data_IF_012057788936
#
_entry.id   IF_012057788936
#
_cell.length_a   1.000
_cell.length_b   1.000
_cell.length_c   1.000
_cell.angle_alpha   90.00
_cell.angle_beta   90.00
_cell.angle_gamma   90.00
#
_symmetry.space_group_name_H-M   'P 1'
#
loop_
_entity.id
_entity.type
_entity.pdbx_description
1 polymer ?
#
# COMPACT_ATOMS: atom_id res chain seq x y z
N UNK A 1 -17.88 3.64 14.60
CA UNK A 1 -17.32 3.43 13.95
C UNK A 1 -17.86 2.98 12.44
N UNK A 2 -17.62 2.99 11.33
CA UNK A 2 -17.87 2.02 9.73
C UNK A 2 -17.75 0.68 10.27
N UNK A 3 -18.29 0.12 8.70
CA UNK A 3 -17.81 -1.07 8.87
C UNK A 3 -16.85 -1.48 8.40
N UNK A 4 -15.67 -2.31 9.02
CA UNK A 4 -14.45 -2.82 8.03
C UNK A 4 -14.87 -3.80 7.24
N UNK A 5 -13.71 -3.01 5.98
CA UNK A 5 -13.57 -4.17 4.70
C UNK A 5 -12.94 -4.96 5.14
N UNK A 6 -11.51 -4.13 5.08
CA UNK A 6 -10.15 -5.03 5.25
C UNK A 6 -9.54 -4.60 7.06
N UNK A 7 -9.27 -6.12 7.40
CA UNK A 7 -9.12 -6.55 8.47
C UNK A 7 -7.33 -7.72 8.99
N UNK A 8 -6.22 -6.88 8.86
CA UNK A 8 -4.87 -7.47 9.42
C UNK A 8 -4.59 -7.92 10.35
N UNK A 9 -4.78 -9.25 10.56
CA UNK A 9 -4.10 -9.42 12.21
C UNK A 9 -2.74 -9.96 12.63
N UNK A 10 -1.67 -9.40 13.01
CA UNK A 10 -0.57 -10.21 13.38
C UNK A 10 0.22 -10.89 12.21
N UNK A 11 0.30 -10.51 10.73
CA UNK A 11 0.32 -10.61 9.40
C UNK A 11 2.04 -10.67 9.55
N UNK A 12 2.22 -11.99 9.34
CA UNK A 12 4.03 -12.79 9.31
C UNK A 12 4.17 -13.08 7.97
N UNK A 13 5.26 -12.69 7.03
CA UNK A 13 5.67 -13.57 5.71
C UNK A 13 7.09 -13.37 5.38
N UNK A 14 7.73 -14.25 5.40
CA UNK A 14 9.12 -14.22 4.60
C UNK A 14 9.61 -14.43 3.28
N UNK A 15 10.58 -13.75 2.64
CA UNK A 15 11.30 -14.90 1.47
C UNK A 15 12.13 -15.55 1.63
N UNK A 16 12.06 -17.15 1.03
CA UNK A 16 13.17 -17.89 1.27
C UNK A 16 14.29 -17.31 -0.18
N UNK A 17 15.47 -17.27 0.12
CA UNK A 17 16.33 -16.74 -1.06
C UNK A 17 16.74 -18.09 -1.65
N UNK A 18 17.71 -18.19 -2.58
CA UNK A 18 18.22 -19.45 -3.26
C UNK A 18 19.03 -20.08 -2.24
N UNK A 19 19.90 -19.09 -0.85
CA UNK A 19 20.80 -20.18 -0.10
C UNK A 19 20.11 -20.45 1.12
N UNK A 20 18.48 -20.64 0.77
CA UNK A 20 18.31 -21.29 1.71
C UNK A 20 17.56 -20.38 2.93
N UNK A 21 17.87 -18.65 2.82
CA UNK A 21 17.92 -17.76 4.08
C UNK A 21 16.64 -16.73 4.17
N UNK A 22 16.03 -16.86 5.48
CA UNK A 22 14.87 -16.60 5.41
C UNK A 22 15.23 -14.65 5.63
N UNK A 23 14.39 -13.93 4.96
CA UNK A 23 14.24 -12.17 5.03
C UNK A 23 12.40 -12.55 5.56
N UNK A 24 12.90 -11.44 6.81
CA UNK A 24 11.44 -11.29 7.62
C UNK A 24 10.70 -9.81 6.81
N UNK A 25 9.91 -9.84 6.26
CA UNK A 25 9.89 -8.77 5.41
C UNK A 25 8.71 -7.77 5.89
N UNK A 26 7.50 -9.07 6.56
CA UNK A 26 6.40 -8.66 6.85
C UNK A 26 6.42 -8.93 8.22
N UNK A 27 6.31 -8.41 9.25
CA UNK A 27 6.67 -9.39 10.12
C UNK A 27 5.17 -8.78 11.74
N UNK A 28 4.61 -9.22 12.13
CA UNK A 28 3.54 -8.76 13.23
C UNK A 28 2.57 -7.27 12.71
N UNK A 29 2.32 -7.59 11.64
CA UNK A 29 1.38 -6.36 11.27
C UNK A 29 0.44 -6.41 11.44
N UNK A 30 -0.46 -5.78 11.99
CA UNK A 30 -2.02 -5.17 12.14
C UNK A 30 -2.61 -4.18 11.35
N UNK A 31 -3.75 -3.75 11.42
CA UNK A 31 -4.65 -3.07 10.93
C UNK A 31 -5.53 -3.11 10.28
N UNK A 32 -6.51 -1.97 10.57
CA UNK A 32 -7.62 -2.18 9.82
C UNK A 32 -8.10 -1.06 8.71
N UNK A 33 -9.04 -1.39 7.84
CA UNK A 33 -9.18 -0.26 6.80
C UNK A 33 -11.32 -0.05 6.75
N UNK A 34 -11.71 0.64 7.33
CA UNK A 34 -13.28 1.06 7.50
C UNK A 34 -13.63 1.38 5.58
N UNK A 35 -15.24 1.08 5.71
CA UNK A 35 -15.85 1.32 4.25
C UNK A 35 -15.59 2.62 3.66
N UNK A 36 -15.56 2.79 3.13
CA UNK A 36 -15.18 4.91 2.02
C UNK A 36 -13.90 5.18 2.85
N UNK A 37 -13.13 4.12 2.93
CA UNK A 37 -11.97 4.73 3.47
C UNK A 37 -10.37 4.44 3.07
N UNK A 38 -9.30 5.19 3.18
CA UNK A 38 -8.27 4.77 2.30
C UNK A 38 -7.09 5.15 3.41
N UNK A 39 -6.54 4.11 3.09
CA UNK A 39 -4.89 3.73 3.62
C UNK A 39 -3.70 4.31 3.39
N UNK A 40 -2.80 5.01 3.30
CA UNK A 40 -1.37 5.35 3.33
C UNK A 40 -0.34 4.62 3.73
N UNK A 41 0.19 3.57 3.09
CA UNK A 41 1.61 3.27 3.61
C UNK A 41 2.93 3.48 3.05
N UNK A 42 3.67 4.21 4.07
CA UNK A 42 4.97 5.28 4.07
C UNK A 42 6.07 4.16 4.48
N UNK A 43 7.22 4.38 4.34
CA UNK A 43 8.66 4.20 4.96
C UNK A 43 9.60 3.97 3.55
N UNK A 44 11.04 3.87 3.73
CA UNK A 44 12.26 3.50 3.14
C UNK A 44 11.99 2.43 2.28
N UNK A 45 12.70 2.48 1.12
CA UNK A 45 12.59 1.73 -0.29
C UNK A 45 13.20 0.26 0.61
N UNK A 46 12.43 -0.93 0.71
CA UNK A 46 12.80 -2.12 1.11
C UNK A 46 12.40 -2.59 2.53
N UNK A 47 11.51 -1.63 3.28
CA UNK A 47 10.94 -1.86 4.42
C UNK A 47 9.82 -2.29 4.44
N UNK A 48 9.58 -3.45 3.50
CA UNK A 48 8.50 -4.14 3.53
C UNK A 48 7.10 -3.73 2.73
N UNK A 49 7.07 -2.81 2.21
CA UNK A 49 5.73 -2.12 1.96
C UNK A 49 5.08 -3.13 0.80
N UNK A 50 5.77 -3.40 -0.54
CA UNK A 50 5.58 -4.30 -1.73
C UNK A 50 5.05 -5.42 -1.18
N UNK A 51 5.82 -5.88 0.05
CA UNK A 51 5.37 -7.71 0.57
C UNK A 51 4.64 -7.48 1.13
N UNK A 52 4.35 -6.36 1.55
CA UNK A 52 2.90 -6.14 2.83
C UNK A 52 1.70 -5.89 1.81
N UNK A 53 1.39 -5.81 0.46
CA UNK A 53 0.75 -5.29 -0.53
C UNK A 53 0.79 -7.18 -1.36
N UNK A 54 1.67 -7.64 -1.70
CA UNK A 54 1.37 -8.86 -2.01
C UNK A 54 1.44 -10.38 -1.28
N UNK A 55 1.47 -9.55 0.16
CA UNK A 55 1.10 -10.45 0.90
C UNK A 55 -0.55 -10.81 1.41
N UNK A 56 -1.13 -9.56 1.41
CA UNK A 56 -2.48 -9.47 1.49
C UNK A 56 -3.73 -10.13 0.14
N UNK A 57 -2.91 -10.20 -0.83
CA UNK A 57 -3.59 -10.42 -2.06
C UNK A 57 -3.82 -12.06 -1.75
N UNK A 58 -3.20 -13.04 -0.36
CA UNK A 58 -3.88 -14.33 -0.25
C UNK A 58 -2.77 -15.29 -0.70
N UNK A 59 -2.30 -14.98 -2.09
CA UNK A 59 -1.46 -15.82 -3.04
C UNK A 59 -0.03 -15.81 -2.58
N UNK A 60 0.48 -16.89 -2.80
CA UNK A 60 2.13 -16.96 -2.06
C UNK A 60 2.55 -18.09 -3.20
N UNK A 61 3.44 -17.46 -3.61
CA UNK A 61 4.59 -18.38 -4.11
C UNK A 61 5.74 -18.38 -4.41
N UNK A 62 6.61 -18.83 -4.17
CA UNK A 62 8.45 -18.72 -4.52
C UNK A 62 8.62 -17.61 -5.25
N UNK A 63 9.71 -16.67 -4.28
CA UNK A 63 10.08 -17.09 -2.63
C UNK A 63 9.41 -16.64 -1.25
N UNK A 64 8.10 -15.69 -1.89
CA UNK A 64 7.41 -15.41 -0.90
C UNK A 64 6.53 -16.08 0.02
N UNK A 65 6.79 -16.69 1.13
CA UNK A 65 5.66 -17.86 1.93
C UNK A 65 5.62 -16.89 3.42
N UNK A 66 4.20 -17.09 3.16
CA UNK A 66 3.11 -16.87 4.35
C UNK A 66 3.42 -17.71 5.81
N UNK A 67 3.60 -17.34 6.90
CA UNK A 67 4.32 -17.80 8.33
C UNK A 67 3.10 -17.70 9.07
N UNK A 68 2.40 -16.63 9.04
CA UNK A 68 0.86 -16.63 10.42
C UNK A 68 0.32 -14.97 10.18
N UNK A 69 -1.15 -15.23 10.16
CA UNK A 69 -1.81 -14.25 10.71
C UNK A 69 -2.79 -13.98 10.23
N UNK A 70 -3.64 -13.19 10.31
CA UNK A 70 -4.94 -13.56 9.01
C UNK A 70 -4.97 -12.07 8.91
N UNK A 71 -5.68 -12.17 7.24
CA UNK A 71 -6.24 -11.32 6.62
C UNK A 71 -7.47 -11.45 6.44
N UNK A 72 -8.36 -10.51 6.71
CA UNK A 72 -9.70 -10.57 6.61
C UNK A 72 -10.72 -9.63 5.44
N UNK A 73 -10.85 -10.00 4.79
CA UNK A 73 -12.35 -8.90 3.68
C UNK A 73 -13.38 -9.64 3.93
N UNK A 74 -14.31 -8.37 4.33
CA UNK A 74 -15.31 -7.77 4.52
C UNK A 74 -15.84 -9.45 5.42
N UNK A 75 -15.51 -9.52 6.14
CA UNK A 75 -15.66 -11.03 6.88
C UNK A 75 -15.33 -12.28 6.47
N UNK A 76 -14.57 -12.28 5.44
CA UNK A 76 -14.58 -13.68 4.91
C UNK A 76 -12.37 -13.74 5.55
N UNK A 77 -11.94 -14.77 6.16
CA UNK A 77 -10.70 -14.93 6.20
C UNK A 77 -10.20 -15.98 5.03
N UNK A 78 -8.92 -15.18 4.55
CA UNK A 78 -8.71 -15.41 3.14
C UNK A 78 -6.99 -16.46 3.61
N UNK A 79 -6.83 -15.93 4.78
CA UNK A 79 -5.15 -16.31 5.16
C UNK A 79 -5.44 -18.11 5.17
N UNK A 80 -4.04 -19.20 4.22
CA UNK A 80 -3.99 -20.22 4.20
C UNK A 80 -5.12 -20.51 3.31
N UNK A 81 -6.00 -19.83 2.65
CA UNK A 81 -6.81 -20.71 1.95
C UNK A 81 -5.78 -21.14 0.48
N UNK A 82 -6.55 -22.52 -0.18
CA UNK A 82 -5.52 -22.68 -1.45
C UNK A 82 -5.48 -21.80 -2.59
N UNK A 83 -4.02 -21.86 -2.86
CA UNK A 83 -4.12 -20.99 -4.05
C UNK A 83 -4.61 -20.87 -5.71
N UNK A 84 -5.46 -21.87 -5.53
CA UNK A 84 -6.34 -22.01 -6.85
C UNK A 84 -7.66 -21.33 -6.62
N UNK A 85 -8.03 -21.59 -5.09
CA UNK A 85 -9.35 -21.20 -4.76
C UNK A 85 -9.15 -19.58 -4.20
N UNK A 86 -8.45 -18.58 -4.03
CA UNK A 86 -7.72 -17.58 -4.04
C UNK A 86 -7.57 -17.40 -5.25
N UNK A 87 -7.11 -17.69 -6.26
CA UNK A 87 -6.71 -17.32 -7.86
C UNK A 87 -8.41 -16.72 -8.35
N UNK A 88 -9.32 -17.80 -8.41
CA UNK A 88 -10.40 -18.06 -8.88
C UNK A 88 -11.84 -16.96 -7.81
N UNK A 89 -11.57 -17.10 -6.96
CA UNK A 89 -12.81 -16.29 -5.43
C UNK A 89 -12.47 -14.87 -4.60
N UNK A 90 -10.91 -14.36 -4.74
CA UNK A 90 -10.52 -14.00 -4.11
C UNK A 90 -10.11 -12.49 -5.12
N UNK A 91 -8.91 -12.91 -6.00
CA UNK A 91 -8.16 -12.11 -6.64
C UNK A 91 -9.08 -11.62 -7.83
N UNK A 92 -9.31 -9.89 -7.96
CA UNK A 92 -10.33 -8.97 -8.61
C UNK A 92 -11.41 -8.99 -7.99
N UNK A 93 -12.28 -10.06 -7.48
CA UNK A 93 -13.14 -9.78 -6.65
C UNK A 93 -13.43 -9.16 -5.36
N UNK A 94 -12.48 -9.89 -4.39
CA UNK A 94 -12.00 -9.11 -3.18
C UNK A 94 -11.40 -8.20 -2.87
N UNK A 95 -10.27 -8.82 -3.70
CA UNK A 95 -9.34 -7.58 -3.74
C UNK A 95 -8.10 -7.56 -5.00
N UNK A 96 -8.05 -6.30 -5.40
CA UNK A 96 -7.17 -5.94 -6.37
C UNK A 96 -6.08 -5.58 -6.18
N UNK A 97 -4.74 -5.41 -7.13
CA UNK A 97 -4.12 -5.39 -6.91
C UNK A 97 -3.12 -4.07 -8.39
N UNK A 98 -2.88 -2.81 -8.05
CA UNK A 98 -2.08 -2.13 -8.96
C UNK A 98 -0.21 -2.26 -8.48
N UNK A 99 0.69 -3.04 -9.56
CA UNK A 99 1.31 -2.86 -9.17
C UNK A 99 2.29 -2.05 -9.15
N UNK A 100 3.68 -2.09 -8.51
CA UNK A 100 4.74 -0.51 -9.16
C UNK A 100 4.90 -1.00 -10.84
N UNK A 101 5.27 -0.08 -11.72
CA UNK A 101 5.29 -0.07 -12.74
C UNK A 101 4.20 -0.58 -13.46
N UNK A 102 3.29 -0.23 -13.49
CA UNK A 102 1.87 -1.23 -13.96
C UNK A 102 1.72 -1.07 -15.44
N UNK A 103 2.07 -0.02 -15.88
CA UNK A 103 2.55 0.43 -17.13
C UNK A 103 2.90 -1.02 -18.13
N UNK A 104 3.92 -2.39 -17.30
CA UNK A 104 5.02 -3.25 -18.27
C UNK A 104 3.76 -4.23 -17.62
N UNK A 105 2.61 -4.24 -17.05
CA UNK A 105 1.72 -5.14 -16.76
C UNK A 105 0.95 -5.91 -18.17
N UNK A 106 0.88 -4.40 -19.03
CA UNK A 106 -0.38 -5.60 -20.12
C UNK A 106 1.42 -5.17 -21.05
N UNK A 107 0.17 -6.38 -21.67
CA UNK A 107 0.93 -7.80 -22.83
C UNK A 107 1.05 -6.72 -24.03
N UNK A 108 2.46 -6.46 -24.12
CA UNK A 108 2.69 -5.84 -25.84
C UNK A 108 1.99 -6.04 -27.11
N UNK A 109 1.85 -7.32 -27.02
CA UNK A 109 1.02 -8.21 -28.78
C UNK A 109 -0.03 -8.69 -28.48
N UNK A 110 -0.89 -8.02 -27.75
CA UNK A 110 -2.40 -8.57 -27.28
C UNK A 110 -3.13 -6.95 -27.07
N UNK A 111 -4.38 -7.02 -27.69
CA UNK A 111 -5.11 -6.19 -27.75
C UNK A 111 -5.77 -5.63 -26.30
N UNK A 112 -6.25 -4.98 -26.14
CA UNK A 112 -6.60 -4.89 -24.73
C UNK A 112 -7.86 -5.21 -24.43
N UNK A 113 -9.04 -5.15 -25.25
CA UNK A 113 -10.19 -6.00 -25.29
C UNK A 113 -9.90 -7.72 -24.97
N UNK A 114 -8.83 -8.28 -25.28
CA UNK A 114 -8.48 -9.77 -25.03
C UNK A 114 -7.69 -9.99 -23.72
N UNK A 115 -7.40 -8.81 -23.41
CA UNK A 115 -6.33 -9.08 -21.53
C UNK A 115 -7.99 -8.59 -20.59
N UNK A 116 -8.94 -8.14 -21.29
CA UNK A 116 -10.25 -7.85 -20.54
C UNK A 116 -10.88 -9.05 -20.89
N UNK A 117 -11.20 -9.74 -21.79
CA UNK A 117 -11.88 -11.05 -21.56
C UNK A 117 -11.50 -12.25 -21.01
N UNK A 118 -9.69 -12.18 -21.09
CA UNK A 118 -9.26 -13.15 -20.25
C UNK A 118 -9.57 -13.02 -18.47
N UNK A 119 -9.49 -11.84 -18.16
CA UNK A 119 -9.75 -11.45 -16.42
C UNK A 119 -11.07 -11.93 -16.34
N UNK A 120 -12.20 -11.63 -17.14
CA UNK A 120 -14.03 -11.51 -16.57
C UNK A 120 -13.88 -12.86 -16.93
N UNK A 121 -13.42 -13.80 -18.04
CA UNK A 121 -13.25 -15.45 -18.13
C UNK A 121 -13.08 -16.31 -17.22
N UNK A 122 -11.94 -15.92 -16.29
CA UNK A 122 -11.43 -16.30 -15.24
C UNK A 122 -12.45 -16.16 -14.34
N UNK A 123 -13.25 -15.56 -14.24
CA UNK A 123 -14.43 -15.82 -13.12
C UNK A 123 -15.76 -15.92 -13.53
N UNK A 124 -15.91 -15.57 -14.70
CA UNK A 124 -17.38 -16.00 -15.57
C UNK A 124 -17.20 -16.46 -17.08
N UNK A 125 -16.52 -18.01 -17.17
CA UNK A 125 -16.34 -18.14 -18.24
C UNK A 125 -17.58 -18.32 -19.28
N UNK A 126 -18.80 -18.16 -18.54
CA UNK A 126 -19.99 -17.70 -19.60
C UNK A 126 -20.46 -16.46 -20.21
N UNK A 127 -19.72 -15.52 -20.13
CA UNK A 127 -19.87 -14.18 -20.42
C UNK A 127 -19.77 -14.01 -21.37
N UNK A 128 -20.50 -13.12 -22.20
CA UNK A 128 -20.37 -13.20 -23.63
C UNK A 128 -19.58 -12.11 -24.06
N UNK A 129 -18.99 -11.93 -25.34
CA UNK A 129 -17.92 -10.98 -25.61
C UNK A 129 -18.92 -9.46 -26.26
N UNK A 130 -20.06 -9.62 -26.32
CA UNK A 130 -20.33 -8.43 -26.32
C UNK A 130 -21.09 -7.58 -25.31
N UNK A 131 -21.41 -8.38 -24.29
CA UNK A 131 -21.49 -7.97 -22.51
C UNK A 131 -19.97 -7.49 -21.99
N UNK A 132 -19.10 -8.38 -22.76
CA UNK A 132 -17.95 -8.14 -21.96
C UNK A 132 -17.46 -6.48 -22.40
N UNK A 133 -17.43 -6.39 -23.67
CA UNK A 133 -17.21 -5.41 -24.29
C UNK A 133 -18.18 -3.90 -23.78
N UNK A 134 -19.53 -4.22 -23.93
CA UNK A 134 -20.05 -3.09 -23.23
C UNK A 134 -19.54 -2.61 -21.44
N UNK A 135 -19.31 -3.57 -20.86
CA UNK A 135 -18.97 -3.18 -19.07
C UNK A 135 -17.39 -2.72 -19.52
N UNK A 136 -16.34 -3.07 -20.40
CA UNK A 136 -15.28 -2.71 -20.69
C UNK A 136 -15.48 -1.46 -21.23
N UNK A 137 -16.22 -1.28 -21.99
CA UNK A 137 -16.57 0.36 -22.25
C UNK A 137 -17.29 1.53 -21.31
N UNK A 138 -18.14 0.81 -20.19
CA UNK A 138 -18.17 1.77 -19.23
C UNK A 138 -17.40 1.96 -17.95
N UNK A 139 -16.58 0.88 -17.97
CA UNK A 139 -15.11 1.55 -17.60
C UNK A 139 -14.54 2.05 -17.42
N UNK A 140 -14.08 1.73 -18.92
CA UNK A 140 -12.73 2.60 -19.46
C UNK A 140 -13.22 4.21 -19.51
N UNK A 141 -14.75 4.48 -20.08
CA UNK A 141 -15.65 5.89 -20.10
C UNK A 141 -15.38 6.61 -18.69
N UNK A 142 -15.38 6.05 -17.66
CA UNK A 142 -14.70 6.20 -16.21
C UNK A 142 -13.82 6.86 -16.07
N UNK A 143 -12.61 5.81 -16.79
CA UNK A 143 -11.33 6.67 -16.42
C UNK A 143 -11.00 7.56 -17.69
N UNK A 144 -11.69 8.38 -18.67
CA UNK A 144 -11.44 9.29 -19.63
C UNK A 144 -10.64 8.50 -20.62
N UNK A 145 -10.96 7.39 -20.84
CA UNK A 145 -10.59 5.87 -21.90
C UNK A 145 -11.47 6.10 -22.91
N UNK A 146 -11.63 6.62 -24.53
CA UNK A 146 -12.34 6.07 -25.24
C UNK A 146 -12.32 4.75 -25.54
N UNK A 147 -13.44 4.24 -26.12
CA UNK A 147 -13.83 3.16 -26.45
C UNK A 147 -13.07 2.04 -27.08
N UNK A 148 -12.48 3.09 -28.44
CA UNK A 148 -11.56 2.38 -28.99
C UNK A 148 -10.13 2.31 -28.67
N UNK A 149 -9.73 2.82 -27.34
CA UNK A 149 -8.45 1.87 -27.11
C UNK A 149 -8.54 0.06 -26.36
N UNK A 150 -9.64 -0.12 -26.66
CA UNK A 150 -9.99 -2.33 -26.29
C UNK A 150 -9.81 -2.43 -27.49
N UNK A 151 -9.55 -1.89 -28.82
CA UNK A 151 -9.41 -2.27 -30.15
C UNK A 151 -7.90 -2.00 -30.30
N UNK A 152 -7.11 -1.36 -29.54
CA UNK A 152 -5.88 -1.10 -29.85
C UNK A 152 -4.47 -2.27 -28.85
N UNK A 153 -3.24 -2.30 -28.85
CA UNK A 153 -2.14 -2.89 -28.54
C UNK A 153 -1.95 -2.12 -27.55
N UNK A 154 -1.02 -2.66 -26.59
CA UNK A 154 -0.46 -1.59 -25.53
C UNK A 154 0.47 -1.23 -25.86
N UNK A 155 1.31 -1.15 -26.61
CA UNK A 155 2.76 -0.41 -27.79
C UNK A 155 1.39 0.47 -28.66
N UNK A 156 0.75 1.24 -28.69
CA UNK A 156 0.27 2.09 -29.43
C UNK A 156 -0.64 3.05 -28.47
N UNK A 157 -0.44 3.09 -27.02
CA UNK A 157 -1.15 3.50 -25.86
C UNK A 157 -0.04 4.76 -25.20
N UNK A 158 -0.33 6.21 -25.01
CA UNK A 158 1.09 6.69 -24.11
C UNK A 158 0.47 5.82 -22.89
N UNK A 159 1.69 6.70 -21.63
CA UNK A 159 1.83 6.02 -20.78
C UNK A 159 0.82 6.48 -19.89
N UNK A 160 0.43 7.70 -19.86
CA UNK A 160 -0.87 8.13 -19.07
C UNK A 160 -2.01 7.10 -19.55
N UNK A 161 -2.45 6.57 -20.86
CA UNK A 161 -3.26 5.66 -21.58
C UNK A 161 -2.93 4.49 -20.47
N UNK A 162 -1.61 4.05 -20.63
CA UNK A 162 -1.49 2.37 -20.23
C UNK A 162 -2.23 2.54 -18.98
N UNK A 163 -1.57 3.23 -17.88
CA UNK A 163 -2.00 3.73 -16.31
C UNK A 163 -3.20 3.65 -16.47
N UNK A 164 -4.25 4.07 -16.89
CA UNK A 164 -6.03 4.40 -16.60
C UNK A 164 -5.93 3.17 -17.52
N UNK A 165 -5.59 2.56 -18.28
CA UNK A 165 -5.78 0.81 -18.66
C UNK A 165 -5.89 -0.05 -17.40
N UNK A 166 -4.83 0.04 -17.28
CA UNK A 166 -4.47 -1.03 -15.47
C UNK A 166 -5.58 -0.34 -14.82
N UNK A 167 -5.57 0.50 -14.27
CA UNK A 167 -6.84 0.61 -13.33
C UNK A 167 -8.00 0.61 -13.22
N UNK A 168 -8.22 0.69 -14.82
CA UNK A 168 -9.56 0.21 -15.67
C UNK A 168 -9.92 -1.82 -15.42
N UNK A 169 -8.60 -1.99 -16.06
CA UNK A 169 -8.91 -3.48 -15.63
C UNK A 169 -8.39 -4.32 -14.17
N UNK A 170 -8.23 -3.59 -13.00
CA UNK A 170 -7.90 -4.03 -11.76
C UNK A 170 -9.04 -3.32 -11.23
N UNK A 171 -9.92 -2.95 -11.71
CA UNK A 171 -11.47 -3.01 -11.33
C UNK A 171 -12.52 -2.97 -11.86
N UNK A 172 -12.33 -3.82 -12.83
CA UNK A 172 -13.43 -3.96 -13.92
C UNK A 172 -14.46 -5.03 -13.15
N UNK A 173 -13.82 -5.82 -11.70
CA UNK A 173 -15.05 -7.13 -11.29
C UNK A 173 -15.57 -6.23 -10.23
N UNK A 174 -15.15 -5.00 -9.72
CA UNK A 174 -15.59 -3.92 -8.45
C UNK A 174 -15.05 -4.92 -7.52
N UNK A 175 -13.50 -4.67 -7.21
CA UNK A 175 -13.09 -5.53 -5.92
C UNK A 175 -13.28 -4.88 -4.87
N UNK A 176 -13.60 -5.20 -3.44
CA UNK A 176 -13.96 -4.63 -2.03
C UNK A 176 -12.57 -3.98 -1.64
N UNK A 177 -11.64 -4.64 -1.81
CA UNK A 177 -10.02 -3.85 -1.99
C UNK A 177 -9.36 -3.24 -2.61
N UNK A 178 -9.07 -2.21 -3.22
CA UNK A 178 -8.34 -2.06 -4.21
C UNK A 178 -6.64 -1.73 -3.47
N UNK A 179 -5.50 -2.38 -3.74
CA UNK A 179 -4.04 -1.82 -3.69
C UNK A 179 -3.27 -1.61 -5.01
N UNK A 180 -2.67 -0.34 -4.25
CA UNK A 180 -2.39 0.73 -5.23
C UNK A 180 -0.68 0.59 -4.94
N UNK A 181 0.13 -0.07 -5.24
CA UNK A 181 1.61 0.20 -5.31
C UNK A 181 2.49 1.33 -6.47
N UNK A 182 2.70 1.99 -5.87
CA UNK A 182 3.12 3.60 -6.57
C UNK A 182 2.24 3.58 -7.68
N UNK A 183 0.93 3.86 -7.97
CA UNK A 183 0.01 4.11 -9.13
C UNK A 183 0.63 5.11 -9.61
N UNK A 184 1.30 5.83 -9.34
CA UNK A 184 1.81 7.83 -9.96
C UNK A 184 3.08 7.47 -10.55
N UNK A 185 3.97 6.52 -10.27
CA UNK A 185 5.47 6.28 -10.41
C UNK A 185 5.62 6.54 -11.93
N UNK A 186 6.64 7.20 -12.64
CA UNK A 186 7.33 7.86 -13.40
C UNK A 186 5.96 8.24 -14.63
N UNK A 187 5.41 9.14 -13.29
CA UNK A 187 4.24 10.00 -14.67
C UNK A 187 4.63 11.87 -14.07
N UNK A 188 4.32 12.33 -14.94
CA UNK A 188 4.38 13.72 -14.39
C UNK A 188 3.39 14.65 -13.75
N UNK A 189 3.66 15.63 -13.13
CA UNK A 189 2.68 16.15 -11.40
C UNK A 189 1.25 16.15 -12.24
N UNK A 190 0.74 16.65 -13.30
CA UNK A 190 -0.11 16.48 -13.43
C UNK A 190 -0.94 15.18 -13.80
N UNK A 191 -0.37 14.19 -14.85
CA UNK A 191 -0.91 12.86 -14.40
C UNK A 191 -1.01 12.32 -13.38
N UNK A 192 -0.12 12.67 -12.41
CA UNK A 192 0.16 12.00 -11.07
C UNK A 192 -1.36 12.39 -10.45
N UNK A 193 -1.77 13.75 -10.36
CA UNK A 193 -3.22 14.43 -9.75
C UNK A 193 -4.33 13.60 -10.13
N UNK A 194 -4.25 13.69 -11.82
CA UNK A 194 -5.19 12.90 -12.50
C UNK A 194 -5.42 11.85 -11.85
N UNK A 195 -4.65 10.50 -12.28
CA UNK A 195 -4.39 9.32 -11.44
C UNK A 195 -5.31 8.95 -10.34
N UNK A 196 -4.70 10.14 -8.78
CA UNK A 196 -4.99 9.43 -7.84
C UNK A 196 -6.61 10.15 -7.61
N UNK A 197 -6.98 11.28 -8.90
CA UNK A 197 -8.31 12.29 -8.43
C UNK A 197 -9.13 10.67 -9.21
N UNK A 198 -8.59 10.15 -10.57
CA UNK A 198 -9.37 9.06 -10.79
C UNK A 198 -9.96 7.60 -9.79
N UNK A 199 -9.12 7.63 -9.12
CA UNK A 199 -9.20 6.19 -7.81
C UNK A 199 -9.79 6.51 -6.80
N UNK A 200 -9.78 8.38 -6.53
CA UNK A 200 -11.25 8.38 -5.61
C UNK A 200 -12.20 8.49 -5.93
N UNK A 201 -12.68 8.95 -7.18
CA UNK A 201 -13.75 8.84 -8.01
C UNK A 201 -14.54 7.88 -8.07
N UNK A 202 -13.80 6.09 -7.86
CA UNK A 202 -14.06 4.92 -8.25
C UNK A 202 -14.35 4.53 -6.62
N UNK A 203 -13.96 5.23 -5.68
CA UNK A 203 -14.14 4.70 -4.25
C UNK A 203 -15.83 5.95 -3.90
N UNK A 204 -15.69 7.13 -4.52
CA UNK A 204 -16.94 7.76 -4.25
C UNK A 204 -17.89 7.18 -4.75
N UNK A 205 -18.17 6.39 -6.37
CA UNK A 205 -18.75 5.76 -6.94
C UNK A 205 -19.06 4.19 -6.34
N UNK A 206 -18.45 3.51 -5.46
CA UNK A 206 -18.52 2.77 -4.97
C UNK A 206 -17.93 1.09 -5.99
N UNK A 207 -17.38 1.67 -6.80
CA UNK A 207 -16.50 0.32 -7.31
C UNK A 207 -16.05 0.15 -6.58
N UNK A 208 -15.11 0.69 -5.81
CA UNK A 208 -14.35 0.14 -4.75
C UNK A 208 -14.44 0.75 -3.55
N UNK A 209 -14.56 -0.39 -1.90
CA UNK A 209 -15.06 0.03 -1.11
C UNK A 209 -14.00 0.64 0.18
N UNK A 210 -12.85 0.09 -0.31
CA UNK A 210 -11.60 0.37 0.44
C UNK A 210 -10.55 0.87 -0.01
N UNK A 211 -9.65 1.30 0.19
CA UNK A 211 -8.18 1.56 -0.99
C UNK A 211 -7.03 1.56 0.16
N UNK A 212 -6.01 1.08 -0.58
CA UNK A 212 -4.43 0.97 0.19
C UNK A 212 -3.68 1.84 -1.00
N UNK A 213 -2.91 2.54 -0.77
CA UNK A 213 -1.91 3.46 -1.20
C UNK A 213 -0.40 3.14 -0.53
N UNK A 214 0.19 3.01 -1.47
CA UNK A 214 1.68 2.77 -1.17
C UNK A 214 2.42 3.55 -1.95
N UNK A 215 3.20 4.52 -1.78
CA UNK A 215 4.07 5.29 -2.18
C UNK A 215 5.53 5.55 -1.41
N UNK A 216 6.28 6.44 -1.66
CA UNK A 216 7.41 6.89 -0.90
C UNK A 216 7.05 8.76 -1.21
N UNK A 217 6.08 9.05 -1.78
CA UNK A 217 5.72 10.75 -1.86
C UNK A 217 4.88 10.93 -0.71
N UNK A 218 5.49 10.96 0.58
CA UNK A 218 4.38 11.64 1.31
C UNK A 218 3.50 12.68 1.41
N UNK A 219 3.55 13.68 0.69
CA UNK A 219 2.90 14.52 0.52
C UNK A 219 1.97 14.38 -0.28
N UNK A 220 1.96 13.48 -1.66
CA UNK A 220 0.95 12.50 -1.49
C UNK A 220 -0.20 12.04 -1.27
N UNK A 221 0.71 11.43 -0.15
CA UNK A 221 -0.22 10.31 0.64
C UNK A 221 -1.34 11.14 2.24
N UNK A 222 -0.59 12.26 2.10
CA UNK A 222 -1.90 13.43 3.18
C UNK A 222 -2.75 14.13 1.75
N UNK A 223 -2.52 14.61 0.66
CA UNK A 223 -3.69 15.01 -0.03
C UNK A 223 -4.95 13.47 -0.59
N UNK A 224 -4.56 12.67 -0.36
CA UNK A 224 -5.48 10.95 -0.77
C UNK A 224 -5.62 9.71 -0.15
N UNK A 225 -5.30 9.63 1.50
CA UNK A 225 -5.61 8.85 2.22
C UNK A 225 -6.26 9.81 3.34
N UNK A 226 -6.91 9.31 4.08
CA UNK A 226 -7.79 9.09 5.83
C UNK A 226 -6.55 9.06 6.53
N UNK A 227 -6.30 7.77 6.67
CA UNK A 227 -5.25 7.45 7.98
C UNK A 227 -3.79 7.23 7.28
N UNK A 228 -2.50 7.45 7.62
CA UNK A 228 -1.40 6.50 7.25
C UNK A 228 -0.75 6.07 7.87
N UNK A 229 -0.07 4.53 7.62
CA UNK A 229 0.80 3.87 8.58
C UNK A 229 2.28 4.13 8.22
N UNK A 230 3.07 3.79 8.84
CA UNK A 230 4.36 4.29 8.39
C UNK A 230 5.12 2.61 9.10
N UNK A 231 5.52 1.82 8.15
CA UNK A 231 6.52 0.94 8.15
C UNK A 231 7.96 0.69 7.92
N UNK A 232 8.84 0.40 8.66
CA UNK A 232 10.09 0.09 8.94
C UNK A 232 11.00 -1.05 9.39
N UNK A 233 11.19 -1.80 8.24
CA UNK A 233 12.31 -2.85 8.66
C UNK A 233 11.11 -4.26 8.58
N UNK A 234 10.25 -4.14 8.07
CA UNK A 234 9.03 -5.08 8.32
C UNK A 234 8.23 -4.83 9.22
N UNK A 235 8.24 -3.79 10.25
CA UNK A 235 6.73 -3.63 11.21
C UNK A 235 6.23 -2.39 11.11
N UNK A 236 5.16 -2.11 11.33
CA UNK A 236 4.55 -0.92 11.37
C UNK A 236 4.86 -0.27 12.82
N UNK A 237 5.19 1.13 12.57
CA UNK A 237 6.39 1.84 13.75
C UNK A 237 4.87 2.86 14.32
N UNK A 238 4.54 3.71 13.78
CA UNK A 238 3.40 4.16 13.64
C UNK A 238 2.10 4.14 12.60
N UNK A 239 0.80 4.22 13.50
CA UNK A 239 -0.51 4.52 12.62
C UNK A 239 -1.11 5.90 13.06
N UNK A 240 -1.59 7.08 12.02
CA UNK A 240 -2.59 7.99 12.38
C UNK A 240 -3.53 8.63 11.31
N UNK A 241 -4.17 9.42 11.57
CA UNK A 241 -4.92 10.14 10.48
C UNK A 241 -3.24 10.78 8.91
N UNK A 242 -4.25 10.89 8.78
CA UNK A 242 -3.04 11.81 7.49
C UNK A 242 -2.47 12.95 8.43
N UNK A 243 -3.38 13.94 8.40
CA UNK A 243 -2.78 14.85 9.32
C UNK A 243 -2.27 14.81 10.32
N UNK A 244 -2.11 14.24 11.40
CA UNK A 244 -0.99 13.37 12.28
C UNK A 244 -0.22 13.21 12.45
N UNK A 245 -0.09 12.24 11.52
CA UNK A 245 1.27 11.71 10.33
C UNK A 245 1.99 12.50 9.91
N UNK A 246 1.62 13.51 9.23
CA UNK A 246 1.83 14.84 8.80
C UNK A 246 2.85 15.82 9.55
N UNK A 247 1.67 16.41 10.63
CA UNK A 247 2.14 17.26 11.40
C UNK A 247 2.61 16.99 12.87
N UNK A 248 2.26 15.91 13.22
CA UNK A 248 2.47 15.66 14.81
C UNK A 248 2.90 13.99 14.80
N UNK A 249 3.85 13.58 14.01
CA UNK A 249 4.19 12.69 14.01
C UNK A 249 5.14 12.02 15.48
N UNK A 250 5.08 10.81 15.74
CA UNK A 250 5.09 10.58 17.32
C UNK A 250 6.30 9.71 17.32
N UNK A 251 6.37 9.35 16.43
CA UNK A 251 7.62 7.74 16.49
C UNK A 251 9.19 8.49 15.66
N UNK A 252 10.36 8.10 16.82
CA UNK A 252 11.10 9.05 15.76
C UNK A 252 11.58 8.99 14.78
N UNK A 253 11.66 7.74 13.78
CA UNK A 253 11.80 7.29 12.51
C UNK A 253 10.42 8.27 12.20
N UNK A 254 8.96 8.22 11.91
CA UNK A 254 8.16 8.78 11.43
C UNK A 254 8.33 10.61 11.63
N UNK A 255 8.58 11.23 12.73
CA UNK A 255 9.63 12.50 12.66
C UNK A 255 10.60 12.77 11.43
N UNK A 256 11.61 12.09 11.52
CA UNK A 256 12.63 11.94 11.07
C UNK A 256 11.53 12.00 9.29
N UNK A 257 11.04 11.19 9.24
CA UNK A 257 10.78 10.96 7.65
C UNK A 257 9.78 11.99 7.50
N UNK A 258 9.05 12.61 7.88
CA UNK A 258 7.95 13.56 7.96
C UNK A 258 8.94 14.89 7.79
N UNK A 259 10.01 15.07 8.56
CA UNK A 259 10.85 16.64 8.45
C UNK A 259 11.57 16.21 7.50
N UNK A 260 11.80 15.51 6.89
CA UNK A 260 12.59 14.68 5.24
C UNK A 260 11.65 15.95 4.18
N UNK A 261 10.75 16.34 4.41
CA UNK A 261 9.65 16.39 3.50
C UNK A 261 10.12 18.29 2.88
N UNK A 262 9.84 18.60 2.65
CA UNK A 262 9.19 19.79 2.24
C UNK A 262 7.74 20.30 1.75
N UNK A 263 6.99 20.37 3.12
CA UNK A 263 5.49 20.86 2.84
C UNK A 263 5.25 22.20 2.14
N UNK A 264 4.80 22.94 1.05
CA UNK A 264 5.44 24.24 0.24
C UNK A 264 3.94 24.96 1.23
N UNK A 265 4.18 24.87 2.65
CA UNK A 265 3.46 26.23 3.31
C UNK A 265 4.34 27.22 3.43
N UNK A 266 4.00 28.39 3.25
CA UNK A 266 4.10 29.85 3.76
C UNK A 266 4.90 30.15 5.13
N UNK A 267 6.45 30.17 4.58
CA UNK A 267 7.34 30.63 6.36
C UNK A 267 8.38 29.05 5.93
N UNK A 268 8.56 28.46 4.73
CA UNK A 268 9.33 27.05 5.35
C UNK A 268 10.54 27.26 4.64
N UNK A 269 10.75 28.42 4.15
CA UNK A 269 12.18 28.56 3.79
C UNK A 269 13.34 29.20 4.51
N UNK A 270 14.29 27.88 4.36
CA UNK A 270 15.53 27.47 5.49
C UNK A 270 15.24 26.81 6.61
N UNK A 271 14.48 25.86 6.64
CA UNK A 271 15.28 24.49 7.13
C UNK A 271 15.72 23.69 5.98
N UNK A 272 17.18 23.09 7.01
CA UNK A 272 17.70 21.84 6.41
C UNK A 272 17.20 20.85 6.49
N UNK A 273 16.82 20.21 5.22
CA UNK A 273 16.40 18.79 5.18
C UNK A 273 16.98 18.01 5.85
N UNK A 274 16.81 16.82 7.21
CA UNK A 274 17.21 16.51 8.03
C UNK A 274 17.26 14.93 7.07
N UNK A 275 18.11 14.55 6.86
CA UNK A 275 18.12 13.07 6.36
C UNK A 275 18.23 11.82 7.03
N UNK A 276 17.62 11.10 7.32
CA UNK A 276 17.41 9.82 8.48
C UNK A 276 18.72 8.95 8.36
N UNK A 277 19.93 9.53 9.20
CA UNK A 277 21.62 8.64 8.70
C UNK A 277 21.28 7.33 8.98
N UNK A 278 22.27 7.03 8.30
CA UNK A 278 22.68 4.98 8.52
C UNK A 278 21.45 3.97 7.54
N UNK A 279 21.73 3.51 7.58
CA UNK A 279 20.72 2.57 6.78
C UNK A 279 20.19 1.39 7.78
N UNK A 280 18.67 1.22 6.93
CA UNK A 280 17.74 -0.20 7.49
C UNK A 280 18.60 -1.46 7.73
N UNK A 281 18.46 -2.18 9.02
CA UNK A 281 18.96 -3.25 9.68
C UNK A 281 18.60 -4.35 8.43
N UNK A 282 19.32 -5.57 8.52
CA UNK A 282 19.26 -6.62 7.60
C UNK A 282 18.19 -7.77 8.21
N UNK A 283 17.37 -7.80 6.99
CA UNK A 283 16.02 -8.48 7.73
C UNK A 283 16.36 -9.91 7.80
N UNK A 284 17.39 -10.40 7.54
CA UNK A 284 17.65 -12.27 7.49
C UNK A 284 18.20 -12.08 9.49
N UNK A 285 18.26 -10.98 9.95
CA UNK A 285 18.72 -11.41 11.23
C UNK A 285 18.01 -10.21 11.70
N UNK A 286 16.92 -9.55 12.00
CA UNK A 286 16.15 -8.63 12.39
C UNK A 286 16.47 -7.90 14.12
N UNK A 287 16.99 -7.22 14.49
CA UNK A 287 17.41 -6.89 15.60
C UNK A 287 16.44 -7.70 17.10
N UNK A 288 16.42 -7.49 18.06
CA UNK A 288 15.59 -8.27 19.07
C UNK A 288 14.46 -6.95 19.82
N UNK A 289 15.29 -6.50 19.84
CA UNK A 289 14.54 -4.57 20.22
C UNK A 289 13.75 -3.76 19.44
N UNK A 290 13.85 -2.21 19.60
CA UNK A 290 13.79 -1.39 18.18
C UNK A 290 14.44 -1.71 17.31
N UNK A 291 13.33 -2.00 15.80
CA UNK A 291 14.67 -1.98 14.83
C UNK A 291 14.95 -0.68 14.16
N UNK A 292 14.81 0.54 14.67
CA UNK A 292 15.00 1.87 14.63
C UNK A 292 16.26 1.78 15.69
N UNK A 293 16.68 1.27 16.63
CA UNK A 293 17.54 1.39 17.55
C UNK A 293 18.70 2.21 17.06
N UNK A 294 19.56 1.75 16.26
CA UNK A 294 20.79 1.75 15.39
C UNK A 294 21.03 3.32 14.91
N UNK A 295 19.69 3.45 14.33
CA UNK A 295 19.21 5.24 13.55
C UNK A 295 19.43 5.90 14.36
N UNK A 296 18.37 5.68 15.47
CA UNK A 296 17.12 6.45 16.62
C UNK A 296 18.36 7.53 17.49
N UNK A 297 18.63 8.44 17.04
CA UNK A 297 18.99 9.44 17.66
C UNK A 297 19.11 9.48 19.45
N UNK A 298 17.66 9.59 19.78
CA UNK A 298 17.20 9.24 21.21
C UNK A 298 17.28 7.46 21.56
N UNK A 299 18.14 6.97 20.97
CA UNK A 299 18.10 5.50 21.14
C UNK A 299 18.67 5.34 22.83
N UNK A 300 18.28 4.24 23.64
CA UNK A 300 18.78 4.28 24.95
C UNK A 300 19.11 2.82 24.29
N UNK A 301 20.21 2.21 25.67
CA UNK A 301 20.46 0.94 25.54
C UNK A 301 19.24 0.04 25.62
N UNK A 302 18.50 0.21 26.34
CA UNK A 302 17.29 -0.68 26.38
C UNK A 302 16.54 -0.98 25.28
N UNK A 303 16.24 -0.07 24.34
CA UNK A 303 15.93 -0.20 23.08
C UNK A 303 16.90 -1.25 21.95
N UNK A 304 17.47 -1.83 22.34
CA UNK A 304 18.34 -2.65 21.59
C UNK A 304 18.26 -4.03 21.91
N UNK A 305 17.59 -3.72 22.96
CA UNK A 305 17.45 -5.79 23.66
C UNK A 305 16.22 -5.82 23.91
N UNK A 306 15.36 -4.47 24.43
CA UNK A 306 13.66 -5.23 24.93
C UNK A 306 13.06 -5.08 23.70
N UNK A 307 11.49 -6.05 23.93
CA UNK A 307 10.83 -5.27 23.14
C UNK A 307 10.08 -4.59 22.75
N UNK A 308 9.64 -3.87 21.81
CA UNK A 308 8.85 -2.73 21.63
C UNK A 308 7.54 -2.97 21.30
N UNK A 309 6.44 -3.03 22.58
CA UNK A 309 5.41 -3.24 22.21
C UNK A 309 4.45 -2.00 21.33
N UNK A 310 3.40 -2.16 20.73
CA UNK A 310 2.37 -1.24 20.55
C UNK A 310 1.88 -0.47 21.26
N UNK A 311 1.65 0.50 21.21
CA UNK A 311 0.99 1.58 22.28
C UNK A 311 -0.44 1.98 21.24
N UNK A 312 -1.37 1.89 21.80
CA UNK A 312 -2.37 2.62 21.45
C UNK A 312 -3.12 3.84 22.15
N UNK A 313 -3.48 5.00 21.48
CA UNK A 313 -4.66 5.78 22.11
C UNK A 313 -5.79 5.42 21.79
N UNK A 314 -6.55 6.44 22.56
CA UNK A 314 -8.17 5.94 22.95
C UNK A 314 -8.75 6.90 21.57
N UNK A 315 -7.92 7.11 20.52
CA UNK A 315 -8.27 7.98 19.32
C UNK A 315 -8.29 6.76 18.11
N UNK A 316 -7.12 5.70 18.68
CA UNK A 316 -7.08 4.53 17.62
C UNK A 316 -5.69 4.94 16.97
N UNK A 317 -4.71 5.80 17.01
CA UNK A 317 -3.36 6.20 16.72
C UNK A 317 -2.72 5.58 17.89
N UNK A 318 -1.47 4.93 17.29
CA UNK A 318 -0.79 3.80 17.63
C UNK A 318 0.92 4.29 17.19
N UNK A 319 2.09 3.91 17.93
CA UNK A 319 2.98 3.94 17.85
C UNK A 319 3.78 2.94 18.57
N UNK A 320 5.10 2.38 18.10
CA UNK A 320 5.96 1.42 18.25
C UNK A 320 7.37 2.23 19.36
N UNK A 321 7.09 2.67 20.34
CA UNK A 321 8.13 3.08 21.16
C UNK A 321 8.25 3.18 22.72
N UNK A 322 9.53 3.00 22.85
CA UNK A 322 9.64 2.61 24.88
C UNK A 322 9.64 4.14 25.18
N UNK A 323 9.60 4.84 24.96
CA UNK A 323 9.32 6.61 25.19
C UNK A 323 8.24 6.69 25.33
N UNK A 324 7.45 7.37 26.37
CA UNK A 324 6.10 8.17 26.51
C UNK A 324 5.95 9.04 25.36
N UNK A 325 4.86 9.72 24.55
CA UNK A 325 4.63 10.78 23.79
C UNK A 325 5.31 12.45 24.40
N UNK A 326 5.00 12.47 25.53
CA UNK A 326 5.70 13.38 26.47
C UNK A 326 7.11 13.46 26.50
N UNK A 327 7.76 12.54 26.84
CA UNK A 327 9.20 12.31 26.52
C UNK A 327 9.60 12.50 25.30
N UNK A 328 9.08 12.37 24.39
CA UNK A 328 9.17 12.42 22.69
C UNK A 328 9.13 13.63 22.31
N UNK A 329 8.04 14.51 22.45
CA UNK A 329 7.73 16.00 21.90
C UNK A 329 8.70 16.73 22.93
N UNK A 330 9.22 16.47 23.84
CA UNK A 330 9.88 17.11 25.37
C UNK A 330 11.51 17.42 23.64
N UNK A 331 11.89 16.17 23.88
CA UNK A 331 13.32 16.31 22.74
C UNK A 331 13.02 17.01 21.37
N UNK A 332 11.83 16.46 20.99
CA UNK A 332 11.25 17.60 19.76
C UNK A 332 11.58 19.02 19.87
N UNK A 333 11.38 19.68 21.12
CA UNK A 333 10.97 20.78 20.83
C UNK A 333 12.59 21.58 21.24
N UNK A 334 13.38 20.52 21.11
CA UNK A 334 14.79 21.05 21.50
C UNK A 334 15.51 20.88 19.69
N UNK A 335 15.26 20.62 19.15
CA UNK A 335 15.49 20.58 17.59
C UNK A 335 14.81 21.99 16.70
#
# INVERSE_FOLDING_TARGET
MGKVILEVRNLKTKYITRFHEDVYSVDGVSFTIEEGKSLGVAGESGCGKSTLALSMMGYYFPPLHYISGDIIIDGKNISGMDPDEVRKTILGTEIAYIPQAAMNALNPTQKIIRFVEDVIHAHDPKMDKKAIRELAEARFAELGLPASVLDKHAVELSGGMKQRTVIAVSTILNPKVLIADEPSSALDVTSQKMVIKMMKDLMDKGYVKAMMFITHELPLLYNVTDDIVVMYAGQLVERGTAKEMVFDPVHPYSHGLMGSILVPEEGTRGHKLAAIPGTPPNLKRPPAGCRFAERCKYATAECRYTSVPEKTFDDGRMYRCLKSVEELKEVYSHE
#
